data_IF_871871040085
#
_entry.id   IF_871871040085
#
_cell.length_a   1.000
_cell.length_b   1.000
_cell.length_c   1.000
_cell.angle_alpha   90.00
_cell.angle_beta   90.00
_cell.angle_gamma   90.00
#
_symmetry.space_group_name_H-M   'P 1'
#
loop_
_entity.id
_entity.type
_entity.pdbx_description
1 polymer ?
#
# COMPACT_ATOMS: atom_id res chain seq x y z
N UNK A 1 17.55 -16.43 -4.73
CA UNK A 1 17.93 -15.42 -3.31
C UNK A 1 16.87 -14.40 -3.42
N UNK A 2 16.63 -13.82 -1.77
CA UNK A 2 15.60 -13.38 -1.53
C UNK A 2 15.57 -11.73 -2.32
N UNK A 3 14.86 -11.71 -2.81
CA UNK A 3 14.68 -10.19 -3.59
C UNK A 3 15.44 -8.81 -3.01
N UNK A 4 15.74 -9.47 -1.88
CA UNK A 4 16.42 -7.38 -0.63
C UNK A 4 14.37 -7.51 -0.20
N UNK A 5 13.24 -7.45 -0.51
CA UNK A 5 12.62 -6.64 0.18
C UNK A 5 11.72 -7.24 1.40
N UNK A 6 11.18 -6.66 1.86
CA UNK A 6 10.50 -6.68 3.51
C UNK A 6 9.74 -7.91 3.64
N UNK A 7 9.91 -8.58 4.28
CA UNK A 7 9.26 -10.32 4.44
C UNK A 7 9.48 -10.78 5.83
N UNK A 8 8.28 -11.23 6.08
CA UNK A 8 8.14 -12.27 7.07
C UNK A 8 7.86 -13.77 6.92
N UNK A 9 8.90 -14.31 7.72
CA UNK A 9 9.28 -16.04 7.19
C UNK A 9 9.13 -16.25 5.29
N UNK A 10 10.06 -15.06 4.71
CA UNK A 10 10.41 -15.65 3.62
C UNK A 10 8.92 -14.87 2.34
N UNK A 11 7.85 -14.45 3.10
CA UNK A 11 6.65 -13.65 2.89
C UNK A 11 6.84 -12.74 2.63
N UNK A 12 6.22 -11.95 1.89
CA UNK A 12 5.74 -10.14 1.88
C UNK A 12 4.83 -10.07 2.29
N UNK A 13 4.91 -8.79 2.88
CA UNK A 13 3.60 -8.47 3.56
C UNK A 13 2.63 -7.53 2.62
N UNK A 14 1.79 -8.06 2.68
CA UNK A 14 0.60 -8.04 2.09
C UNK A 14 0.17 -9.20 1.31
N UNK A 15 1.19 -10.61 1.23
CA UNK A 15 1.07 -11.49 0.69
C UNK A 15 0.57 -12.89 1.53
N UNK A 16 -0.04 -11.88 2.83
CA UNK A 16 -0.67 -13.11 4.40
C UNK A 16 -1.41 -12.39 4.81
N UNK A 17 -1.90 -12.86 5.70
CA UNK A 17 -3.12 -12.29 6.45
C UNK A 17 -4.47 -12.24 5.77
N UNK A 18 -5.49 -11.66 6.64
CA UNK A 18 -6.68 -11.22 6.19
C UNK A 18 -7.00 -10.24 5.52
N UNK A 19 -6.97 -8.97 6.45
CA UNK A 19 -6.93 -7.51 5.23
C UNK A 19 -5.21 -6.72 5.99
N UNK A 20 -4.57 -6.33 4.53
CA UNK A 20 -3.52 -5.80 5.18
C UNK A 20 -4.16 -4.18 4.50
N UNK A 21 -3.43 -2.80 5.21
CA UNK A 21 -3.69 -1.42 5.24
C UNK A 21 -2.41 -1.47 4.59
N UNK A 22 -1.83 -0.64 3.65
CA UNK A 22 -0.39 0.31 3.26
C UNK A 22 -1.14 1.93 3.14
N UNK A 23 -0.54 2.67 4.08
CA UNK A 23 -0.59 3.89 3.65
C UNK A 23 0.69 4.88 2.76
N UNK A 24 0.20 5.19 2.13
CA UNK A 24 1.14 5.90 1.00
C UNK A 24 0.59 7.92 1.37
N UNK A 25 0.72 8.12 2.61
CA UNK A 25 1.30 9.31 2.86
C UNK A 25 2.93 10.07 2.94
N UNK A 26 3.23 11.18 2.65
CA UNK A 26 4.07 11.63 2.21
C UNK A 26 5.22 11.08 2.56
N UNK A 27 5.49 10.73 3.81
CA UNK A 27 6.34 10.46 4.57
C UNK A 27 7.04 8.72 4.95
N UNK A 28 5.96 8.16 4.05
CA UNK A 28 5.78 6.55 3.43
C UNK A 28 7.12 6.54 2.97
N UNK A 29 7.69 4.98 2.44
CA UNK A 29 8.72 4.35 2.04
C UNK A 29 8.00 4.60 0.02
N UNK A 30 6.83 4.71 0.21
CA UNK A 30 6.27 4.50 -1.32
C UNK A 30 4.83 5.61 -1.08
N UNK A 31 4.98 6.53 -1.64
CA UNK A 31 3.87 7.86 -1.48
C UNK A 31 3.67 8.37 -3.01
N UNK A 32 2.12 8.47 -2.81
CA UNK A 32 1.03 9.61 -3.85
C UNK A 32 0.65 10.63 -3.34
N UNK A 33 1.62 11.46 -2.73
CA UNK A 33 1.15 12.50 -2.08
C UNK A 33 0.42 12.05 -0.77
N UNK A 34 -0.75 11.94 -1.20
CA UNK A 34 -2.20 11.30 -0.21
C UNK A 34 -2.58 10.07 -0.65
N UNK A 35 -2.91 9.01 0.36
CA UNK A 35 -3.18 7.57 -0.44
C UNK A 35 -3.64 6.39 0.90
N UNK A 36 -3.82 5.09 0.10
CA UNK A 36 -3.46 4.19 0.68
C UNK A 36 -4.35 2.78 -0.24
N UNK A 37 -4.03 1.65 -0.06
CA UNK A 37 -3.88 0.29 -0.58
C UNK A 37 -4.51 -0.53 0.80
N UNK A 38 -6.14 -1.36 0.59
CA UNK A 38 -6.43 -2.15 1.64
C UNK A 38 -5.83 -3.50 0.43
N UNK A 39 -5.11 -4.52 1.08
CA UNK A 39 -4.89 -5.75 0.19
C UNK A 39 -6.01 -6.88 0.98
N UNK A 40 -6.50 -7.62 0.16
CA UNK A 40 -7.62 -8.47 0.65
C UNK A 40 -7.22 -10.03 -0.25
N UNK A 41 -7.06 -10.57 0.96
CA UNK A 41 -7.21 -12.13 0.56
C UNK A 41 -7.95 -13.26 -0.46
N UNK A 42 -9.65 -12.96 -0.85
CA UNK A 42 -10.56 -13.07 -1.16
C UNK A 42 -11.82 -12.21 -2.06
N UNK A 43 -11.97 -12.84 -3.13
CA UNK A 43 -12.87 -11.74 -4.07
C UNK A 43 -13.88 -11.28 -3.62
N UNK A 44 -14.60 -11.82 -2.99
CA UNK A 44 -16.15 -10.99 -2.10
C UNK A 44 -15.71 -9.91 -1.18
N UNK A 45 -15.07 -10.10 -0.70
CA UNK A 45 -14.49 -9.09 0.58
C UNK A 45 -13.90 -7.61 -0.86
N UNK A 46 -13.01 -8.20 -1.40
CA UNK A 46 -13.07 -6.89 -2.81
C UNK A 46 -13.80 -6.47 -3.44
N UNK A 47 -14.77 -7.18 -4.03
CA UNK A 47 -15.85 -6.44 -4.40
C UNK A 47 -16.39 -5.83 -3.62
N UNK A 48 -17.18 -5.75 -2.41
CA UNK A 48 -17.37 -5.37 -1.34
C UNK A 48 -17.23 -3.66 -1.41
N UNK A 49 -15.65 -3.76 -0.77
CA UNK A 49 -14.60 -2.49 -0.76
C UNK A 49 -14.79 -1.92 -1.86
N UNK A 50 -14.77 -2.46 -2.89
CA UNK A 50 -15.51 -1.63 -4.39
C UNK A 50 -16.27 -0.97 -4.71
N UNK A 51 -17.20 -1.17 -3.88
CA UNK A 51 -18.48 -0.92 -3.49
C UNK A 51 -18.74 0.02 -2.51
N UNK A 52 -17.88 0.02 -1.51
CA UNK A 52 -17.44 0.83 -0.12
C UNK A 52 -16.97 1.76 -0.47
N UNK A 53 -15.64 1.46 -1.38
CA UNK A 53 -14.93 2.96 -1.56
C UNK A 53 -15.93 4.49 -2.80
N UNK A 54 -16.83 4.30 -3.21
CA UNK A 54 -17.36 5.42 -4.35
C UNK A 54 -18.37 5.32 -3.29
N UNK A 55 -18.73 5.36 -2.48
CA UNK A 55 -19.97 5.55 -1.58
C UNK A 55 -20.96 4.75 -1.55
N UNK A 56 -20.91 3.11 -2.18
CA UNK A 56 -21.58 2.16 -2.32
C UNK A 56 -22.69 1.85 -3.32
N UNK A 57 -22.06 2.59 -4.36
CA UNK A 57 -22.60 2.73 -5.27
C UNK A 57 -22.35 1.14 -6.09
N UNK A 58 -23.14 0.51 -6.79
CA UNK A 58 -23.68 -0.02 -7.35
C UNK A 58 -24.00 0.20 -8.98
N UNK A 59 -23.28 -0.60 -10.11
CA UNK A 59 -23.83 -0.11 -11.69
C UNK A 59 -24.78 -1.66 -12.11
N UNK A 60 -26.19 -1.45 -12.16
CA UNK A 60 -26.96 -2.54 -12.53
C UNK A 60 -27.10 -2.67 -14.14
N UNK A 61 -27.55 -3.77 -14.60
CA UNK A 61 -26.94 -4.32 -15.90
C UNK A 61 -28.33 -3.49 -16.94
N UNK A 62 -29.04 -2.87 -16.59
CA UNK A 62 -29.91 -2.04 -17.27
C UNK A 62 -28.79 -0.73 -17.50
N UNK A 63 -27.95 -0.37 -17.14
CA UNK A 63 -26.86 0.88 -16.81
C UNK A 63 -27.00 1.77 -16.00
N UNK A 64 -27.92 1.59 -14.66
CA UNK A 64 -28.52 2.60 -13.84
C UNK A 64 -27.75 2.25 -12.61
N UNK A 65 -27.43 3.04 -11.77
CA UNK A 65 -26.83 3.06 -10.17
C UNK A 65 -27.41 3.70 -9.69
N UNK A 66 -27.27 2.35 -8.47
CA UNK A 66 -28.13 2.75 -7.43
C UNK A 66 -27.15 2.31 -5.93
N UNK A 67 -27.28 2.71 -4.81
CA UNK A 67 -26.42 2.91 -3.55
C UNK A 67 -27.08 1.98 -2.95
N UNK A 68 -26.19 0.66 -2.55
CA UNK A 68 -26.65 -0.47 -1.82
C UNK A 68 -26.43 -0.52 -0.27
N UNK A 69 -25.48 0.55 -0.06
CA UNK A 69 -24.90 0.19 1.02
C UNK A 69 -24.02 1.69 1.89
N UNK A 70 -24.05 1.74 2.74
CA UNK A 70 -23.08 2.96 3.17
C UNK A 70 -21.53 3.24 3.15
N UNK A 71 -20.93 3.41 2.15
CA UNK A 71 -19.95 3.52 1.61
C UNK A 71 -19.13 5.26 1.64
N UNK A 72 -17.96 5.01 1.49
CA UNK A 72 -17.40 6.05 1.91
C UNK A 72 -16.94 7.05 0.98
N UNK A 73 -16.01 7.77 0.57
CA UNK A 73 -15.43 8.51 -0.52
C UNK A 73 -14.13 8.47 -0.32
N UNK A 74 -13.58 7.46 -1.02
CA UNK A 74 -12.18 6.76 -0.42
C UNK A 74 -11.53 6.15 -1.97
N UNK A 75 -12.10 7.15 -3.28
CA UNK A 75 -10.86 6.93 -4.35
C UNK A 75 -9.84 7.35 -4.15
N UNK A 76 -8.62 6.79 -5.09
CA UNK A 76 -7.58 7.82 -5.24
C UNK A 76 -7.71 8.39 -6.14
N UNK A 77 -7.47 9.80 -6.72
CA UNK A 77 -7.51 10.46 -8.15
C UNK A 77 -6.47 9.55 -8.95
N UNK A 78 -6.29 10.04 -9.93
CA UNK A 78 -5.22 9.67 -11.22
C UNK A 78 -3.99 9.94 -10.83
N UNK A 79 -4.00 11.30 -10.46
CA UNK A 79 -2.69 12.28 -10.40
C UNK A 79 -2.13 11.22 -9.04
N UNK A 80 -2.73 11.09 -7.86
CA UNK A 80 -2.02 10.59 -6.99
C UNK A 80 -1.45 9.17 -7.39
N UNK A 81 -2.44 8.32 -8.45
CA UNK A 81 -2.23 6.90 -8.90
C UNK A 81 -0.56 7.13 -9.93
N UNK A 82 -0.41 8.21 -10.56
CA UNK A 82 0.41 7.96 -11.24
C UNK A 82 1.66 8.39 -10.52
N UNK A 83 1.70 9.01 -9.59
CA UNK A 83 2.97 9.69 -8.52
C UNK A 83 3.24 8.02 -7.68
N UNK A 84 2.39 7.41 -7.75
CA UNK A 84 2.47 5.85 -6.86
C UNK A 84 3.33 4.98 -8.01
N UNK A 85 2.81 5.03 -9.34
CA UNK A 85 3.51 4.22 -10.69
C UNK A 85 4.86 4.52 -10.54
N UNK A 86 4.82 6.30 -10.63
CA UNK A 86 6.63 6.40 -11.00
C UNK A 86 6.99 5.92 -9.56
N UNK A 87 6.92 5.93 -8.54
CA UNK A 87 7.54 5.35 -7.55
C UNK A 87 7.61 4.00 -6.89
N UNK A 88 6.64 3.39 -7.79
CA UNK A 88 6.29 1.78 -7.40
C UNK A 88 7.49 1.26 -8.00
N UNK A 89 8.77 1.77 -9.41
CA UNK A 89 9.35 1.37 -10.18
C UNK A 89 10.62 1.24 -9.73
N UNK A 90 10.85 2.07 -8.39
CA UNK A 90 12.01 2.46 -8.04
C UNK A 90 12.12 2.09 -6.28
N UNK A 91 10.86 1.18 -5.90
CA UNK A 91 10.89 0.75 -4.41
C UNK A 91 11.96 0.25 -3.95
N UNK A 92 12.43 -1.28 -4.88
CA UNK A 92 13.81 -1.47 -4.38
C UNK A 92 15.32 -0.76 -4.09
N UNK A 93 15.17 0.10 -4.89
CA UNK A 93 16.34 1.59 -5.32
C UNK A 93 16.49 2.19 -3.45
N UNK A 94 14.98 2.89 -3.02
CA UNK A 94 14.47 3.46 -1.75
C UNK A 94 15.03 2.23 -0.69
N UNK A 95 14.47 1.11 -0.50
CA UNK A 95 14.64 -0.02 0.14
C UNK A 95 15.92 -0.36 0.43
N UNK A 96 16.73 -0.28 -0.20
CA UNK A 96 17.73 -1.05 -0.28
C UNK A 96 18.69 0.58 0.26
N UNK A 97 18.60 1.90 -0.06
CA UNK A 97 19.10 3.23 0.55
C UNK A 97 18.76 3.34 2.13
N UNK A 98 17.82 2.57 2.06
CA UNK A 98 17.06 3.21 3.97
C UNK A 98 17.68 1.94 4.43
N UNK A 99 17.97 0.87 3.99
CA UNK A 99 19.15 -0.36 4.67
C UNK A 99 20.25 -0.17 4.97
N UNK A 100 21.24 0.56 3.89
CA UNK A 100 22.46 0.98 4.21
C UNK A 100 22.50 2.12 4.97
N UNK A 101 21.93 3.47 5.27
CA UNK A 101 21.73 4.57 5.80
C UNK A 101 21.37 3.52 7.16
N UNK A 102 20.56 2.45 7.92
CA UNK A 102 20.17 1.89 9.10
C UNK A 102 21.84 1.62 9.25
N UNK A 103 22.01 0.58 8.48
CA UNK A 103 23.61 -0.12 9.17
C UNK A 103 25.07 1.14 9.46
N UNK A 104 24.80 2.09 8.81
CA UNK A 104 25.63 3.31 8.87
C UNK A 104 25.47 3.89 10.48
N UNK A 105 23.70 3.72 10.95
CA UNK A 105 23.66 3.98 12.24
C UNK A 105 23.95 3.43 13.33
N UNK A 106 23.46 1.79 13.12
CA UNK A 106 23.76 1.03 13.92
C UNK A 106 25.69 0.82 14.23
N UNK A 107 26.00 0.46 13.00
CA UNK A 107 27.82 0.78 12.90
C UNK A 107 28.32 1.86 13.71
N UNK A 108 28.21 3.22 14.09
CA UNK A 108 28.70 4.22 14.73
C UNK A 108 27.71 3.97 16.13
N UNK A 109 27.09 3.56 16.78
CA UNK A 109 26.03 3.50 17.56
C UNK A 109 26.84 2.11 18.78
N UNK A 110 27.35 1.50 17.76
CA UNK A 110 28.11 0.26 18.55
C UNK A 110 29.51 0.51 19.08
N UNK A 111 29.99 2.00 18.64
CA UNK A 111 31.23 2.41 18.72
C UNK A 111 31.57 3.29 19.71
N UNK A 112 30.35 3.76 20.64
CA UNK A 112 30.15 4.65 21.40
C UNK A 112 29.78 4.18 22.76
N UNK A 113 30.08 2.66 22.83
CA UNK A 113 29.90 1.82 24.05
C UNK A 113 31.60 1.44 24.63
N UNK A 114 32.07 2.50 24.61
CA UNK A 114 33.75 2.14 25.04
C UNK A 114 33.82 3.61 26.32
#
# INVERSE_FOLDING_TARGET
MADGRPSWAGRKFGSFGDLVSFSFHANKNLCTAEGGCLVLSNEVEARRVEKLRPQGVSRLPDGTMDVEDWGSKANLTDVAAAIGLGQLRRIDDFTARRRRLAERYFARSTTARC
#
